data_IF_117564077772
#
_entry.id   IF_117564077772
#
_cell.length_a   1.000
_cell.length_b   1.000
_cell.length_c   1.000
_cell.angle_alpha   90.00
_cell.angle_beta   90.00
_cell.angle_gamma   90.00
#
_symmetry.space_group_name_H-M   'P 1'
#
loop_
_entity.id
_entity.type
_entity.pdbx_description
1 polymer ?
#
# COMPACT_ATOMS: atom_id res chain seq x y z
N UNK A 1 20.53 -12.22 -18.10
CA UNK A 1 20.25 -13.62 -18.33
C UNK A 1 19.00 -13.64 -17.54
N UNK A 2 17.76 -14.50 -17.75
CA UNK A 2 16.70 -14.67 -16.77
C UNK A 2 16.71 -15.94 -16.28
N UNK A 3 16.88 -16.09 -15.14
CA UNK A 3 16.90 -17.22 -14.97
C UNK A 3 15.82 -18.40 -15.21
N UNK A 4 15.64 -19.11 -15.70
CA UNK A 4 14.60 -20.19 -15.32
C UNK A 4 13.98 -21.17 -14.91
N UNK A 5 12.89 -20.23 -13.69
CA UNK A 5 12.27 -20.65 -12.93
C UNK A 5 11.03 -21.50 -13.15
N UNK A 6 10.73 -22.43 -12.83
CA UNK A 6 9.65 -23.49 -13.01
C UNK A 6 8.69 -22.62 -12.20
N UNK A 7 7.54 -22.78 -13.48
CA UNK A 7 6.07 -21.75 -12.94
C UNK A 7 5.96 -20.32 -12.98
N UNK A 8 7.36 -19.57 -13.57
CA UNK A 8 7.13 -18.47 -13.61
C UNK A 8 7.31 -17.95 -15.47
N UNK A 9 6.52 -16.52 -16.07
CA UNK A 9 6.38 -16.41 -17.26
C UNK A 9 8.08 -15.88 -17.63
N UNK A 10 8.63 -16.37 -19.07
CA UNK A 10 10.26 -16.19 -19.12
C UNK A 10 10.53 -14.90 -19.37
N UNK A 11 9.44 -13.79 -19.18
CA UNK A 11 8.84 -12.55 -19.19
C UNK A 11 8.66 -11.66 -18.00
N UNK A 12 8.74 -11.72 -16.74
CA UNK A 12 7.98 -11.49 -16.09
C UNK A 12 7.47 -9.81 -16.21
N UNK A 13 6.00 -9.47 -16.23
CA UNK A 13 5.82 -8.02 -16.27
C UNK A 13 6.02 -7.46 -14.70
N UNK A 14 6.92 -6.80 -14.42
CA UNK A 14 7.05 -5.89 -12.87
C UNK A 14 5.91 -5.50 -12.47
N UNK A 15 4.88 -5.91 -11.57
CA UNK A 15 4.13 -5.33 -10.98
C UNK A 15 4.78 -3.57 -10.23
N UNK A 16 4.12 -2.42 -10.83
CA UNK A 16 4.17 -1.20 -10.88
C UNK A 16 3.34 -1.02 -9.20
N UNK A 17 4.06 -0.84 -8.24
CA UNK A 17 2.83 -0.03 -7.32
C UNK A 17 2.97 1.23 -6.87
N UNK A 18 1.62 1.91 -7.21
CA UNK A 18 1.32 3.69 -6.26
C UNK A 18 1.35 3.63 -5.16
N UNK A 19 2.60 3.88 -3.87
CA UNK A 19 2.24 4.50 -2.88
C UNK A 19 2.28 5.95 -2.78
N UNK A 20 0.96 6.48 -2.49
CA UNK A 20 1.26 7.90 -2.06
C UNK A 20 2.12 8.52 -1.31
N UNK A 21 2.49 9.40 -1.01
CA UNK A 21 3.27 9.95 -0.02
C UNK A 21 2.44 10.02 1.05
N UNK A 22 2.86 9.44 2.51
CA UNK A 22 1.96 9.85 3.81
C UNK A 22 3.09 10.87 4.40
N UNK A 23 2.07 11.60 4.73
CA UNK A 23 2.82 12.84 5.48
C UNK A 23 2.80 11.95 7.34
N UNK A 24 4.22 12.44 8.04
CA UNK A 24 4.28 12.15 9.40
C UNK A 24 3.19 12.34 10.17
N UNK A 25 1.85 12.65 10.37
CA UNK A 25 0.95 13.07 11.19
C UNK A 25 0.05 12.07 11.53
N UNK A 26 -0.88 12.36 12.41
CA UNK A 26 -2.18 11.73 12.70
C UNK A 26 -2.01 10.26 12.78
N UNK A 27 -0.92 10.31 13.71
CA UNK A 27 -0.38 8.75 13.97
C UNK A 27 -0.98 8.03 15.44
N UNK A 28 -1.09 6.97 15.59
CA UNK A 28 -1.44 5.60 16.41
C UNK A 28 -0.50 5.87 17.32
N UNK A 29 -0.51 5.98 18.34
CA UNK A 29 0.76 5.13 19.88
C UNK A 29 1.33 3.80 19.29
N UNK A 30 2.45 3.97 19.52
CA UNK A 30 3.57 2.32 18.80
C UNK A 30 2.55 1.55 19.15
N UNK A 31 2.00 0.71 20.47
CA UNK A 31 1.86 -0.56 20.84
C UNK A 31 -0.07 -0.25 19.78
N UNK A 32 -0.47 0.37 19.79
CA UNK A 32 -2.03 0.73 18.83
C UNK A 32 -1.30 0.73 17.31
N UNK A 33 0.12 0.40 16.92
CA UNK A 33 0.03 1.05 15.46
C UNK A 33 0.31 -0.79 15.15
N UNK A 34 1.00 -1.31 16.06
CA UNK A 34 1.29 -2.73 16.03
C UNK A 34 0.11 -3.46 15.96
N UNK A 35 -0.59 -3.17 16.59
CA UNK A 35 -2.24 -4.12 16.71
C UNK A 35 -3.08 -3.67 14.84
N UNK A 36 -2.47 -2.50 15.09
CA UNK A 36 -3.72 -2.03 13.71
C UNK A 36 -2.59 -2.44 12.15
N UNK A 37 -1.92 -2.74 11.92
CA UNK A 37 -0.70 -2.85 11.05
C UNK A 37 -0.65 -1.93 10.48
N UNK A 38 -0.96 -0.70 10.83
CA UNK A 38 -0.59 0.83 10.07
C UNK A 38 -0.08 1.80 11.50
N UNK A 39 0.89 2.42 11.13
CA UNK A 39 0.92 3.49 12.13
C UNK A 39 0.14 5.02 11.79
N UNK A 40 -0.67 5.06 10.44
CA UNK A 40 -1.22 6.36 10.00
C UNK A 40 -2.65 5.92 9.92
N UNK A 41 -3.47 6.63 10.65
CA UNK A 41 -4.68 6.78 10.93
C UNK A 41 -5.47 6.75 9.89
N UNK A 42 -4.90 7.42 8.80
CA UNK A 42 -5.94 7.46 7.65
C UNK A 42 -5.69 6.65 6.32
N UNK A 43 -4.86 5.59 6.66
CA UNK A 43 -4.58 4.15 6.29
C UNK A 43 -5.81 3.61 6.56
N UNK A 44 -5.71 3.60 7.81
CA UNK A 44 -6.93 2.09 8.62
C UNK A 44 -8.33 2.70 8.27
N UNK A 45 -8.22 2.60 6.98
CA UNK A 45 -9.86 2.39 6.79
C UNK A 45 -10.28 1.32 5.54
N UNK A 46 -11.78 0.39 5.55
CA UNK A 46 -11.91 -0.57 4.90
C UNK A 46 -11.59 0.04 3.31
N UNK A 47 -11.21 -0.86 2.87
CA UNK A 47 -10.91 -1.18 0.94
C UNK A 47 -12.49 -0.36 0.31
N UNK A 48 -12.77 -0.46 0.70
CA UNK A 48 -14.70 -0.08 -0.17
C UNK A 48 -14.64 1.55 0.23
N UNK A 49 -13.70 1.77 1.02
CA UNK A 49 -13.68 3.84 1.23
C UNK A 49 -12.80 4.23 0.43
N UNK A 50 -11.82 3.35 -0.14
CA UNK A 50 -10.81 3.82 -1.25
C UNK A 50 -11.88 4.62 -2.35
N UNK A 51 -13.08 3.73 -2.59
CA UNK A 51 -13.78 4.41 -3.72
C UNK A 51 -14.04 5.55 -3.94
N UNK A 52 -14.63 6.10 -2.91
CA UNK A 52 -15.84 7.24 -2.74
C UNK A 52 -14.55 8.19 -2.05
N UNK A 53 -13.72 8.03 -1.06
CA UNK A 53 -12.83 8.82 -0.51
C UNK A 53 -10.86 8.54 -0.82
N UNK A 54 -10.22 8.76 -2.26
CA UNK A 54 -9.43 8.67 -2.11
C UNK A 54 -8.24 9.30 -1.52
N UNK A 55 -8.12 8.89 -0.43
CA UNK A 55 -6.54 9.36 -0.01
C UNK A 55 -5.60 8.67 -0.19
N UNK A 56 -5.40 8.23 -1.52
CA UNK A 56 -4.19 7.50 -1.77
C UNK A 56 -4.73 7.43 -3.66
N UNK A 57 -5.73 8.78 -4.32
CA UNK A 57 -5.51 8.81 -5.50
C UNK A 57 -4.46 9.25 -6.07
N UNK A 58 -3.47 9.17 -6.87
CA UNK A 58 -1.95 9.46 -7.16
C UNK A 58 -2.38 10.74 -8.17
N UNK A 59 -3.27 10.46 -9.10
CA UNK A 59 -4.03 11.82 -9.82
C UNK A 59 -5.52 12.87 -9.30
N UNK A 60 -4.74 13.02 -8.14
CA UNK A 60 -5.57 14.05 -7.64
C UNK A 60 -4.86 15.35 -7.34
#
# INVERSE_FOLDING_TARGET
MSKNIPLMPQNPMYAYAYIAFQPFENLYKADEALYRGTIFKDLDIPFSTYKNNPIMSPFK
#
